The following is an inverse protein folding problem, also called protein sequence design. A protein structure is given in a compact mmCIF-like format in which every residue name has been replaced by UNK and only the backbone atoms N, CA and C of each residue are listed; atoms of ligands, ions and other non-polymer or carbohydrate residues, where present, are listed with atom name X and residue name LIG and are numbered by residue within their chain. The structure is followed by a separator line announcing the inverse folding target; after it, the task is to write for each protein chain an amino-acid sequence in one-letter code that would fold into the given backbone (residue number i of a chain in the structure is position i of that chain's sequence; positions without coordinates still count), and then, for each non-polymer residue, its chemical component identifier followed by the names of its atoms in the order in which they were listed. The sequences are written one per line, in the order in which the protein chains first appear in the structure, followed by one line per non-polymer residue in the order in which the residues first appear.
data_IF_436232461542
#
_entry.id   IF_436232461542
#
_cell.length_a   1.000
_cell.length_b   1.000
_cell.length_c   1.000
_cell.angle_alpha   90.00
_cell.angle_beta   90.00
_cell.angle_gamma   90.00
#
_symmetry.space_group_name_H-M   'P 1'
#
loop_
_entity.id
_entity.type
_entity.pdbx_description
1 polymer ?
#
# COMPACT_ATOMS: atom_id res chain seq x y z
N UNK A 1 -34.97 -30.14 22.14
CA UNK A 1 -34.81 -28.68 22.72
C UNK A 1 -33.46 -27.93 22.33
N UNK A 2 -33.58 -27.02 21.05
CA UNK A 2 -32.34 -26.79 20.87
C UNK A 2 -31.77 -25.40 21.62
N UNK A 3 -30.80 -25.81 22.01
CA UNK A 3 -29.97 -24.71 22.51
C UNK A 3 -29.57 -23.12 21.64
N UNK A 4 -30.57 -22.15 21.92
CA UNK A 4 -30.12 -21.09 20.87
C UNK A 4 -28.84 -20.29 21.32
N UNK A 5 -28.11 -21.00 20.88
CA UNK A 5 -26.10 -20.58 21.01
C UNK A 5 -26.73 -19.13 20.79
N UNK A 6 -26.54 -17.78 21.69
CA UNK A 6 -26.46 -16.49 20.99
C UNK A 6 -24.79 -15.82 20.78
N UNK A 7 -24.56 -15.97 19.78
CA UNK A 7 -23.65 -15.81 19.76
C UNK A 7 -23.46 -14.37 19.41
N UNK A 8 -22.69 -13.89 20.84
CA UNK A 8 -22.52 -12.64 20.53
C UNK A 8 -21.44 -12.12 19.55
N UNK A 9 -21.49 -10.64 19.06
CA UNK A 9 -20.36 -10.44 18.24
C UNK A 9 -19.29 -9.97 19.41
N UNK A 10 -18.25 -10.48 18.67
CA UNK A 10 -16.91 -9.87 19.35
C UNK A 10 -16.13 -8.89 18.90
N UNK A 11 -16.90 -7.94 17.82
CA UNK A 11 -16.34 -6.92 17.22
C UNK A 11 -16.92 -6.69 15.73
N UNK A 12 -16.57 -5.81 15.52
CA UNK A 12 -16.98 -5.16 14.21
C UNK A 12 -15.32 -5.26 13.38
N UNK A 13 -15.79 -5.73 11.30
CA UNK A 13 -14.65 -5.18 10.82
C UNK A 13 -15.39 -3.91 9.69
N UNK A 14 -14.24 -2.88 9.21
CA UNK A 14 -14.88 -2.46 7.90
C UNK A 14 -14.98 -3.45 6.42
N UNK A 15 -15.61 -3.00 5.91
CA UNK A 15 -15.31 -3.62 4.11
C UNK A 15 -14.97 -2.44 3.57
N UNK A 16 -14.59 -2.75 2.11
CA UNK A 16 -13.78 -1.99 1.62
C UNK A 16 -15.10 -0.83 1.04
N UNK A 17 -15.93 -1.28 0.39
CA UNK A 17 -17.57 -0.43 0.39
C UNK A 17 -17.77 0.63 1.72
N UNK A 18 -17.10 0.54 2.68
CA UNK A 18 -17.93 1.37 4.05
C UNK A 18 -18.48 0.63 5.12
N UNK A 19 -18.72 -0.43 4.76
CA UNK A 19 -20.34 -1.12 5.49
C UNK A 19 -19.30 -2.07 6.70
N UNK A 20 -19.87 -1.34 8.05
CA UNK A 20 -19.22 -2.01 9.22
C UNK A 20 -20.01 -3.31 9.06
N UNK A 21 -19.56 -4.57 9.01
CA UNK A 21 -19.78 -6.21 9.40
C UNK A 21 -19.57 -6.57 10.74
N UNK A 22 -20.33 -6.73 11.52
CA UNK A 22 -20.49 -7.38 13.06
C UNK A 22 -19.95 -8.80 12.58
N UNK A 23 -18.91 -9.51 13.81
CA UNK A 23 -18.16 -10.50 13.42
C UNK A 23 -18.48 -11.63 14.50
N UNK A 24 -18.76 -12.83 14.63
CA UNK A 24 -19.12 -13.49 15.64
C UNK A 24 -17.59 -14.38 15.90
N UNK A 25 -17.80 -14.33 17.39
CA UNK A 25 -16.24 -15.42 17.64
C UNK A 25 -15.69 -16.23 16.87
N UNK A 26 -17.23 -17.26 16.43
CA UNK A 26 -16.36 -18.53 15.70
C UNK A 26 -16.38 -18.39 14.27
N UNK A 27 -16.51 -16.84 13.64
CA UNK A 27 -16.69 -16.28 12.10
C UNK A 27 -15.00 -16.11 11.86
N UNK A 28 -14.07 -15.86 12.76
CA UNK A 28 -13.00 -15.11 12.69
C UNK A 28 -11.76 -16.71 12.00
N UNK A 29 -11.25 -16.34 11.07
CA UNK A 29 -10.82 -17.55 10.59
C UNK A 29 -11.56 -18.01 8.90
N UNK A 30 -13.24 -17.84 9.22
CA UNK A 30 -13.72 -17.61 7.81
C UNK A 30 -13.60 -16.65 6.95
N UNK A 31 -14.06 -17.33 5.50
CA UNK A 31 -14.08 -16.05 4.63
C UNK A 31 -16.13 -15.82 5.42
N UNK A 32 -15.88 -14.46 4.95
CA UNK A 32 -17.18 -13.31 4.98
C UNK A 32 -17.63 -12.73 3.91
N UNK A 33 -18.74 -12.79 3.24
CA UNK A 33 -19.27 -11.99 2.31
C UNK A 33 -19.73 -10.72 3.09
N UNK A 34 -19.47 -9.69 2.08
CA UNK A 34 -19.98 -8.24 2.69
C UNK A 34 -21.73 -8.57 1.94
N UNK A 35 -22.70 -8.32 2.64
CA UNK A 35 -24.26 -8.01 2.13
C UNK A 35 -24.15 -7.01 1.14
N UNK A 36 -23.40 -5.93 1.08
CA UNK A 36 -22.95 -4.89 0.09
C UNK A 36 -22.78 -4.74 -1.77
N UNK A 37 -21.45 -5.04 -1.28
CA UNK A 37 -20.46 -5.23 -2.39
C UNK A 37 -20.50 -6.69 -2.71
N UNK A 38 -20.77 -7.50 -2.14
CA UNK A 38 -20.65 -8.84 -2.33
C UNK A 38 -19.28 -9.17 -2.45
N UNK A 39 -17.91 -8.49 -1.85
CA UNK A 39 -16.74 -8.72 -1.98
C UNK A 39 -16.68 -9.90 -0.65
N UNK A 40 -15.43 -11.02 -1.01
CA UNK A 40 -14.96 -12.16 0.04
C UNK A 40 -14.20 -11.32 0.63
N UNK A 41 -13.44 -11.51 2.07
CA UNK A 41 -12.83 -11.62 2.80
C UNK A 41 -12.49 -12.65 4.20
N UNK A 42 -11.25 -12.34 4.69
CA UNK A 42 -11.09 -13.26 5.80
C UNK A 42 -11.04 -12.30 6.61
N UNK A 43 -11.62 -12.72 7.91
CA UNK A 43 -11.43 -11.87 8.84
C UNK A 43 -10.60 -12.82 10.17
N UNK A 44 -9.33 -12.17 10.76
CA UNK A 44 -8.14 -12.66 11.56
C UNK A 44 -8.17 -12.00 12.43
N UNK A 45 -7.20 -12.51 13.60
CA UNK A 45 -6.88 -11.50 14.77
C UNK A 45 -5.68 -11.13 14.40
N UNK A 46 -5.44 -10.21 14.51
CA UNK A 46 -3.81 -9.56 13.52
C UNK A 46 -3.28 -8.24 15.66
N UNK A 47 -2.01 -8.67 15.40
CA UNK A 47 -1.72 -7.75 16.60
C UNK A 47 -1.08 -6.53 15.86
N UNK A 48 -1.74 -4.99 16.87
CA UNK A 48 -1.60 -3.88 16.01
C UNK A 48 0.03 -3.68 16.92
N UNK A 49 0.65 -3.29 15.56
CA UNK A 49 1.92 -2.83 15.68
C UNK A 49 2.75 -1.61 16.51
N UNK A 50 1.62 -1.21 16.98
CA UNK A 50 2.21 0.15 18.10
C UNK A 50 1.35 0.10 19.29
N UNK A 51 -0.02 -0.83 19.71
CA UNK A 51 -0.48 -0.71 20.68
C UNK A 51 -0.16 -1.93 21.83
N UNK A 52 0.35 -3.31 20.49
CA UNK A 52 0.48 -4.54 20.75
C UNK A 52 -0.75 -5.51 20.71
N UNK A 53 -2.15 -4.97 20.71
CA UNK A 53 -3.38 -5.06 20.83
C UNK A 53 -3.64 -5.62 20.20
N UNK A 54 -4.47 -6.89 20.05
CA UNK A 54 -5.51 -7.98 19.32
C UNK A 54 -6.45 -7.69 18.95
N UNK A 55 -6.51 -6.82 17.74
CA UNK A 55 -7.16 -6.31 16.85
C UNK A 55 -8.16 -7.21 15.65
N UNK A 56 -8.95 -7.18 15.42
CA UNK A 56 -10.03 -8.14 13.94
C UNK A 56 -9.61 -7.41 13.03
N UNK A 57 -9.02 -7.79 11.69
CA UNK A 57 -8.17 -7.34 10.82
C UNK A 57 -8.77 -7.80 9.90
N UNK A 58 -9.14 -7.45 8.54
CA UNK A 58 -9.58 -7.97 7.19
C UNK A 58 -8.46 -8.29 6.58
N UNK A 59 -8.32 -9.63 5.73
CA UNK A 59 -7.12 -9.95 4.98
C UNK A 59 -8.25 -10.27 3.78
N UNK A 60 -7.92 -9.54 2.56
CA UNK A 60 -9.12 -9.55 1.62
C UNK A 60 -8.50 -11.27 1.27
N UNK A 61 -9.82 -11.92 0.63
CA UNK A 61 -9.88 -13.19 0.61
C UNK A 61 -8.83 -13.39 -0.73
N UNK A 62 -7.83 -14.52 -1.01
CA UNK A 62 -7.10 -14.58 -2.15
C UNK A 62 -8.02 -14.17 -3.20
N UNK A 63 -7.60 -13.43 -4.13
CA UNK A 63 -8.16 -13.46 -5.80
C UNK A 63 -8.84 -11.95 -6.15
N UNK A 64 -8.46 -10.86 -5.07
CA UNK A 64 -7.99 -9.39 -5.42
C UNK A 64 -6.65 -9.66 -6.55
N UNK A 65 -6.66 -10.14 -7.20
CA UNK A 65 -5.20 -10.14 -8.33
C UNK A 65 -5.49 -8.57 -8.39
N UNK A 66 -4.31 -7.73 -7.71
CA UNK A 66 -4.27 -6.50 -8.43
C UNK A 66 -4.54 -6.30 -9.41
N UNK A 67 -5.35 -5.76 -10.35
CA UNK A 67 -5.32 -6.09 -11.60
C UNK A 67 -4.44 -4.80 -11.93
N UNK A 68 -2.57 -5.41 -11.98
CA UNK A 68 -1.50 -4.13 -12.55
C UNK A 68 -1.97 -4.01 -13.85
N UNK A 69 -2.29 -2.53 -14.43
CA UNK A 69 -2.65 -2.51 -15.39
C UNK A 69 -1.53 -2.72 -16.49
N UNK A 70 -1.85 -3.13 -18.06
CA UNK A 70 -1.34 -3.94 -18.41
C UNK A 70 -0.02 -2.07 -18.74
N UNK A 71 1.30 -2.81 -18.83
CA UNK A 71 2.19 -1.32 -18.87
C UNK A 71 2.21 -0.67 -17.57
N UNK A 72 2.08 -1.29 -16.77
CA UNK A 72 2.55 -0.62 -15.38
C UNK A 72 3.55 -1.73 -14.77
N UNK A 73 4.70 -0.96 -13.88
CA UNK A 73 5.96 -1.60 -13.51
C UNK A 73 6.23 -1.15 -12.10
N UNK A 74 6.41 -2.25 -11.26
CA UNK A 74 6.44 -2.42 -10.03
C UNK A 74 8.15 -1.23 -9.23
N UNK A 75 7.92 -0.36 -8.20
CA UNK A 75 8.72 0.81 -7.51
C UNK A 75 8.62 0.44 -6.07
N UNK A 76 10.02 0.02 -5.96
CA UNK A 76 10.22 -0.25 -4.68
C UNK A 76 10.69 1.31 -3.90
N UNK A 77 10.20 1.78 -2.94
CA UNK A 77 10.58 2.56 -1.97
C UNK A 77 11.63 1.86 -1.14
N UNK A 78 12.56 2.75 -0.63
CA UNK A 78 13.81 2.93 0.07
C UNK A 78 12.87 2.17 1.67
N UNK A 79 11.84 2.88 1.92
CA UNK A 79 11.09 2.09 2.86
C UNK A 79 10.67 0.05 2.89
N UNK A 80 10.95 -0.07 1.97
CA UNK A 80 10.47 -1.32 1.41
C UNK A 80 9.07 -1.35 0.70
N UNK A 81 8.28 -0.48 0.79
CA UNK A 81 6.90 -0.29 0.03
C UNK A 81 6.91 -0.37 -1.37
N UNK A 82 6.29 -1.38 -1.95
CA UNK A 82 6.12 -1.80 -3.20
C UNK A 82 4.65 -1.03 -3.80
N UNK A 83 5.24 0.24 -4.83
CA UNK A 83 4.02 1.41 -5.84
C UNK A 83 4.12 0.32 -7.20
N UNK A 84 3.25 0.68 -8.04
CA UNK A 84 2.82 0.27 -9.03
C UNK A 84 2.58 1.79 -10.11
N UNK A 85 3.92 2.08 -10.83
CA UNK A 85 4.00 3.21 -11.41
C UNK A 85 3.09 3.05 -12.97
N UNK A 86 2.59 3.77 -13.69
CA UNK A 86 2.15 3.80 -14.95
C UNK A 86 3.43 4.34 -15.56
N UNK A 87 3.40 3.79 -17.09
CA UNK A 87 3.92 4.79 -17.96
C UNK A 87 3.71 6.10 -18.24
N UNK A 88 2.27 6.92 -18.08
CA UNK A 88 2.15 7.67 -18.01
C UNK A 88 2.54 8.29 -16.73
N UNK A 89 3.22 8.28 -15.88
CA UNK A 89 3.39 8.52 -14.75
C UNK A 89 5.36 8.91 -15.17
N UNK A 90 5.55 8.43 -15.58
CA UNK A 90 7.14 8.70 -15.89
C UNK A 90 7.37 9.84 -16.35
N UNK A 91 8.78 10.81 -15.63
CA UNK A 91 8.92 11.69 -15.19
C UNK A 91 8.34 12.54 -14.09
N UNK A 92 7.78 12.14 -13.70
CA UNK A 92 6.44 12.80 -12.48
C UNK A 92 7.54 11.83 -11.32
N UNK A 93 7.12 13.08 -10.52
CA UNK A 93 7.25 13.35 -8.54
C UNK A 93 6.36 12.54 -7.92
N UNK A 94 6.62 11.45 -7.15
CA UNK A 94 5.35 10.78 -6.45
C UNK A 94 5.77 10.85 -5.26
N UNK A 95 4.96 10.82 -4.15
CA UNK A 95 5.48 10.20 -2.79
C UNK A 95 5.10 9.23 -2.12
N UNK A 96 5.78 8.71 -1.74
CA UNK A 96 5.72 7.41 -0.84
C UNK A 96 4.24 7.50 -0.11
N UNK A 97 3.36 6.72 -0.41
CA UNK A 97 1.69 6.85 0.70
C UNK A 97 2.09 6.63 2.41
N UNK A 98 3.45 5.37 2.61
CA UNK A 98 3.89 4.78 3.87
C UNK A 98 4.97 6.06 4.74
N UNK A 99 5.80 6.21 3.66
CA UNK A 99 6.98 7.07 4.48
C UNK A 99 6.99 8.59 3.99
N UNK A 100 6.43 9.05 3.04
CA UNK A 100 5.96 9.99 2.37
C UNK A 100 6.82 10.66 1.79
N UNK A 101 8.46 9.92 1.31
CA UNK A 101 9.44 10.27 0.81
C UNK A 101 9.43 10.25 -0.80
N UNK A 102 9.71 11.44 -1.36
CA UNK A 102 9.79 11.85 -2.49
C UNK A 102 10.70 10.91 -3.62
N UNK A 103 9.93 10.76 -4.58
CA UNK A 103 10.17 9.46 -5.52
C UNK A 103 10.38 10.14 -7.12
N UNK A 104 11.46 10.08 -7.95
CA UNK A 104 11.14 9.97 -9.51
C UNK A 104 10.98 9.01 -10.09
N UNK A 105 9.99 9.12 -10.79
CA UNK A 105 9.79 8.02 -12.17
C UNK A 105 10.64 8.48 -12.96
N UNK A 106 11.64 7.32 -13.22
CA UNK A 106 12.65 8.04 -14.50
C UNK A 106 12.24 7.03 -15.97
N UNK A 107 12.13 7.52 -16.46
CA UNK A 107 12.11 6.72 -18.17
C UNK A 107 13.24 6.35 -18.78
N UNK A 108 13.35 4.72 -18.92
CA UNK A 108 14.87 4.35 -19.35
C UNK A 108 14.35 3.57 -20.67
N UNK A 109 14.80 3.24 -21.49
CA UNK A 109 14.91 2.75 -23.00
C UNK A 109 15.47 1.49 -22.68
N UNK A 110 15.07 0.45 -22.00
CA UNK A 110 15.61 -1.22 -22.01
C UNK A 110 16.98 -1.08 -23.42
N UNK A 111 18.12 -1.37 -23.61
CA UNK A 111 19.30 -1.45 -24.72
C UNK A 111 18.63 -2.92 -24.97
N UNK A 112 17.92 -3.88 -24.36
CA UNK A 112 18.04 -5.48 -24.97
C UNK A 112 16.49 -5.69 -25.81
N UNK A 113 15.84 -4.55 -25.23
CA UNK A 113 14.19 -5.04 -25.14
C UNK A 113 13.40 -3.78 -25.84
N UNK A 114 14.21 -2.60 -26.15
CA UNK A 114 13.84 -1.48 -26.69
C UNK A 114 12.38 -1.09 -25.94
N UNK A 115 12.28 -1.66 -24.67
CA UNK A 115 10.85 -1.06 -23.59
C UNK A 115 11.16 -0.17 -22.71
N UNK A 116 10.19 0.78 -22.53
CA UNK A 116 9.97 2.10 -21.66
C UNK A 116 9.90 1.19 -20.30
N UNK A 117 11.42 1.18 -19.80
CA UNK A 117 11.09 0.98 -18.23
C UNK A 117 10.92 2.11 -17.22
N UNK A 118 10.63 1.63 -16.17
CA UNK A 118 10.60 2.95 -15.45
C UNK A 118 11.32 2.27 -13.92
N UNK A 119 12.31 3.34 -13.58
CA UNK A 119 13.20 3.29 -12.18
C UNK A 119 13.09 4.04 -11.52
N UNK A 120 12.95 3.96 -10.15
CA UNK A 120 13.62 5.21 -9.08
C UNK A 120 14.65 5.65 -9.59
N UNK A 121 14.90 6.98 -9.36
CA UNK A 121 15.96 7.81 -9.43
C UNK A 121 16.38 7.61 -8.30
N UNK A 122 17.42 6.81 -7.73
CA UNK A 122 18.32 7.02 -6.31
C UNK A 122 18.98 7.99 -6.55
N UNK A 123 18.07 8.78 -5.50
CA UNK A 123 18.87 10.49 -4.66
C UNK A 123 19.73 10.66 -5.81
N UNK A 124 19.75 11.60 -6.82
CA UNK A 124 20.94 12.30 -7.15
C UNK A 124 20.96 13.44 -5.58
N UNK A 125 22.49 13.39 -5.15
CA UNK A 125 22.80 13.53 -4.31
C UNK A 125 23.11 15.29 -4.96
N UNK A 126 22.17 16.15 -4.89
CA UNK A 126 22.32 17.61 -6.46
C UNK A 126 21.27 17.79 -6.21
N UNK A 127 20.33 18.49 -5.40
CA UNK A 127 20.07 19.77 -4.79
C UNK A 127 20.84 20.35 -3.72
N UNK A 128 22.31 20.96 -4.33
CA UNK A 128 22.64 22.02 -3.84
C UNK A 128 21.78 23.34 -4.06
N UNK A 129 21.42 23.22 -2.25
CA UNK A 129 21.43 24.68 -1.92
C UNK A 129 22.61 25.59 -2.27
N UNK A 130 22.25 26.71 -2.81
CA UNK A 130 23.39 27.49 -3.40
C UNK A 130 23.67 27.88 -2.32
N UNK A 131 24.70 27.27 -1.48
CA UNK A 131 25.95 28.05 -0.72
C UNK A 131 26.81 28.77 -1.36
N UNK A 132 25.95 30.30 -1.40
CA UNK A 132 26.45 31.78 -1.66
C UNK A 132 28.41 31.37 -1.56
N UNK A 133 28.90 31.42 -2.18
CA UNK A 133 30.56 31.30 -1.92
C UNK A 133 30.51 33.08 -1.61
N UNK A 134 30.17 33.91 0.01
CA UNK A 134 30.89 35.05 -0.41
C UNK A 134 32.92 34.91 0.09
N UNK A 135 33.23 35.20 -1.65
CA UNK A 135 34.80 35.18 -1.31
C UNK A 135 35.01 36.61 -0.38
N UNK A 136 35.19 37.04 0.28
CA UNK A 136 35.72 37.90 1.25
C UNK A 136 37.37 37.86 1.01
N UNK A 137 37.65 38.97 0.05
CA UNK A 137 39.39 39.35 -0.08
C UNK A 137 39.04 40.31 1.00
N UNK A 138 40.15 39.85 1.72
CA UNK A 138 40.47 40.68 3.05
C UNK A 138 42.31 41.66 2.43
N UNK A 139 42.24 42.75 2.47
CA UNK A 139 43.40 43.16 2.07
C UNK A 139 44.79 43.10 2.33
#
# INVERSE_FOLDING_TARGET
MADEVTNAPVGSVRCACGVTVPVAATDVGQEQVCSKCKASFKVVWAIDPKTKDKVLTRLAAKGGAIRIPAGSQELVCSCGQVLVARKDQAGKRVKCPVCGAPMVIEKYKDPLTDETKVRRSADLPGSRSKETAIIAAKP
#
